data_IF_141010031697
#
_entry.id   IF_141010031697
#
_cell.length_a   1.000
_cell.length_b   1.000
_cell.length_c   1.000
_cell.angle_alpha   90.00
_cell.angle_beta   90.00
_cell.angle_gamma   90.00
#
_symmetry.space_group_name_H-M   'P 1'
#
loop_
_entity.id
_entity.type
_entity.pdbx_description
1 polymer ?
#
# COMPACT_ATOMS: atom_id res chain seq x y z
N UNK A 1 -20.97 -9.06 -15.71
CA UNK A 1 -20.73 -9.05 -14.72
C UNK A 1 -20.14 -7.62 -14.21
N UNK A 2 -20.77 -6.86 -13.58
CA UNK A 2 -20.24 -5.34 -13.69
C UNK A 2 -18.89 -5.46 -12.63
N UNK A 3 -18.04 -4.42 -13.21
CA UNK A 3 -16.67 -4.26 -12.72
C UNK A 3 -16.39 -2.75 -11.97
N UNK A 4 -17.12 -3.27 -10.90
CA UNK A 4 -16.93 -1.93 -10.00
C UNK A 4 -16.02 -1.77 -9.62
N UNK A 5 -15.11 -0.89 -10.38
CA UNK A 5 -13.43 -0.62 -9.79
C UNK A 5 -14.20 0.27 -8.40
N UNK A 6 -13.64 -0.35 -7.49
CA UNK A 6 -13.77 0.59 -6.04
C UNK A 6 -12.94 2.18 -6.30
N UNK A 7 -13.98 2.99 -5.98
CA UNK A 7 -13.05 3.93 -6.43
C UNK A 7 -12.14 4.31 -5.87
N UNK A 8 -11.35 5.09 -6.47
CA UNK A 8 -9.40 5.24 -6.30
C UNK A 8 -9.53 5.97 -5.11
N UNK A 9 -9.18 5.58 -3.85
CA UNK A 9 -9.51 6.37 -2.46
C UNK A 9 -7.89 6.95 -2.77
N UNK A 10 -7.77 8.27 -2.74
CA UNK A 10 -6.32 9.04 -2.79
C UNK A 10 -6.23 8.44 -0.97
N UNK A 11 -5.04 7.88 -0.79
CA UNK A 11 -4.18 8.07 0.63
C UNK A 11 -4.08 8.89 0.96
N UNK A 12 -4.74 9.45 2.28
CA UNK A 12 -3.98 10.46 2.99
C UNK A 12 -2.66 10.52 3.05
N UNK A 13 -2.24 11.87 3.39
CA UNK A 13 -0.81 12.14 3.91
C UNK A 13 -0.47 11.31 4.75
N UNK A 14 -1.10 10.95 6.26
CA UNK A 14 -0.54 10.22 7.22
C UNK A 14 -0.90 8.76 6.36
N UNK A 15 -1.65 7.65 6.09
CA UNK A 15 -1.81 6.74 5.48
C UNK A 15 -0.11 6.73 4.91
N UNK A 16 0.22 7.87 3.82
CA UNK A 16 1.40 7.81 3.06
C UNK A 16 2.56 7.39 4.18
N UNK A 17 2.44 8.33 5.37
CA UNK A 17 3.66 8.41 5.93
C UNK A 17 4.09 6.82 6.76
N UNK A 18 2.64 6.36 7.22
CA UNK A 18 2.86 4.85 7.21
C UNK A 18 3.41 3.88 6.83
N UNK A 19 2.86 3.80 5.52
CA UNK A 19 3.08 3.18 3.81
C UNK A 19 4.42 3.22 4.00
N UNK A 20 5.07 4.98 3.75
CA UNK A 20 6.40 5.05 3.85
C UNK A 20 7.39 4.57 4.89
N UNK A 21 7.16 4.79 5.90
CA UNK A 21 7.97 4.35 6.92
C UNK A 21 8.06 2.96 7.40
N UNK A 22 7.15 1.97 6.95
CA UNK A 22 6.93 0.29 6.78
C UNK A 22 7.59 0.12 5.59
N UNK A 23 8.00 0.96 4.67
CA UNK A 23 8.84 0.60 3.33
C UNK A 23 10.28 1.12 3.38
N UNK A 24 10.74 2.03 4.46
CA UNK A 24 11.91 2.21 5.00
C UNK A 24 12.60 1.25 5.73
N UNK A 25 11.78 0.65 6.53
CA UNK A 25 12.07 -0.29 7.28
C UNK A 25 12.10 -1.48 6.51
N UNK A 26 11.38 -2.51 5.67
CA UNK A 26 11.76 -3.19 4.96
C UNK A 26 10.73 -2.84 2.98
N UNK A 27 11.63 -2.94 2.24
CA UNK A 27 11.18 -2.20 0.74
C UNK A 27 10.76 -3.71 0.14
N UNK A 28 10.50 -4.68 0.72
CA UNK A 28 9.82 -6.08 0.51
C UNK A 28 8.82 -6.51 1.55
N UNK A 29 8.52 -5.97 1.83
CA UNK A 29 7.36 -6.73 3.18
C UNK A 29 6.86 -7.73 2.79
N UNK A 30 6.53 -8.82 3.60
CA UNK A 30 5.94 -10.19 4.00
C UNK A 30 4.41 -10.05 3.58
N UNK A 31 3.30 -11.14 3.41
CA UNK A 31 1.92 -10.48 2.70
C UNK A 31 2.10 -10.44 4.49
N UNK A 32 2.10 -10.91 5.75
CA UNK A 32 1.73 -10.72 7.12
C UNK A 32 1.82 -9.48 7.21
N UNK A 33 2.91 -8.82 6.99
CA UNK A 33 2.84 -7.43 7.47
C UNK A 33 2.37 -6.10 6.38
N UNK A 34 2.01 -6.64 5.06
CA UNK A 34 0.70 -5.88 4.10
C UNK A 34 -0.02 -6.15 4.77
N UNK A 35 -0.75 -7.17 5.32
CA UNK A 35 -1.95 -7.61 6.08
C UNK A 35 -2.12 -6.49 7.27
N UNK A 36 -0.99 -6.58 8.14
CA UNK A 36 -1.30 -5.63 8.95
C UNK A 36 -1.52 -4.25 8.82
N UNK A 37 -0.79 -3.64 7.56
CA UNK A 37 -0.86 -2.54 7.16
C UNK A 37 -2.56 -2.26 6.23
N UNK A 38 -2.42 -2.72 6.27
CA UNK A 38 -3.80 -3.23 5.42
C UNK A 38 -5.16 -3.09 6.44
N UNK A 39 -5.22 -3.52 7.60
CA UNK A 39 -5.84 -3.71 8.38
C UNK A 39 -5.81 -2.27 9.78
N UNK A 40 -4.40 -1.71 9.65
CA UNK A 40 -4.26 -0.63 10.60
C UNK A 40 -4.93 0.66 9.49
N UNK A 41 -4.74 0.45 8.23
CA UNK A 41 -4.97 2.01 7.33
C UNK A 41 -6.92 1.79 6.56
N UNK A 42 -7.13 0.47 7.36
CA UNK A 42 -8.81 0.21 6.83
C UNK A 42 -8.51 0.22 5.43
N UNK A 43 -7.18 -0.58 4.90
CA UNK A 43 -7.56 -0.86 3.16
C UNK A 43 -7.42 -1.64 2.91
N UNK A 44 -7.86 -2.34 1.34
CA UNK A 44 -7.86 -3.80 0.56
C UNK A 44 -6.07 -4.07 0.77
N UNK A 45 -5.52 -5.24 1.24
CA UNK A 45 -4.31 -5.75 0.84
C UNK A 45 -3.84 -5.44 -0.17
N UNK A 46 -4.55 -5.33 -1.57
CA UNK A 46 -4.25 -4.97 -2.94
C UNK A 46 -3.95 -3.75 -3.20
N UNK A 47 -4.49 -3.03 -2.27
CA UNK A 47 -4.36 -1.27 -2.76
C UNK A 47 -2.68 -1.45 -1.84
N UNK A 48 -2.43 -1.78 -0.75
CA UNK A 48 -0.94 -2.16 0.00
C UNK A 48 0.10 -2.58 -1.02
N UNK A 49 -0.26 -3.65 -1.77
CA UNK A 49 0.30 -4.59 -2.73
C UNK A 49 0.76 -3.54 -4.07
N UNK A 50 -0.16 -2.64 -4.15
CA UNK A 50 0.03 -1.64 -5.45
C UNK A 50 0.96 -0.72 -4.96
N UNK A 51 0.52 -0.17 -3.89
CA UNK A 51 1.46 1.36 -3.34
C UNK A 51 3.09 0.83 -3.51
N UNK A 52 3.22 -0.77 -2.43
CA UNK A 52 4.40 -0.86 -2.45
C UNK A 52 5.20 -1.26 -3.70
N UNK A 53 4.39 -1.26 -4.96
CA UNK A 53 5.00 -1.99 -6.25
C UNK A 53 5.44 -0.67 -7.01
N UNK A 54 4.56 0.20 -6.70
CA UNK A 54 4.57 1.54 -7.25
C UNK A 54 5.83 2.31 -7.01
N UNK A 55 5.80 2.35 -5.43
CA UNK A 55 7.19 2.75 -4.63
C UNK A 55 8.38 2.12 -4.97
N UNK A 56 8.43 1.15 -5.28
CA UNK A 56 9.68 0.51 -5.45
C UNK A 56 10.02 1.38 -7.29
N UNK A 57 8.93 0.96 -7.89
CA UNK A 57 9.06 1.26 -9.67
C UNK A 57 9.90 2.55 -9.49
N UNK A 58 9.30 3.68 -8.72
CA UNK A 58 9.72 5.10 -8.08
C UNK A 58 11.43 4.93 -7.97
N UNK A 59 12.00 4.20 -7.03
CA UNK A 59 13.11 3.88 -6.69
C UNK A 59 14.52 3.51 -8.16
N UNK A 60 13.45 2.61 -9.23
CA UNK A 60 14.29 2.24 -10.52
C UNK A 60 14.03 3.61 -11.50
N UNK A 61 13.39 4.89 -11.37
CA UNK A 61 13.55 5.79 -12.39
C UNK A 61 14.55 7.25 -11.55
#
# INVERSE_FOLDING_TARGET
MVNSRKPRRRTNKEEQAILEEAFQVNHRPSSEIKEQLARQLNMNLRTVQIWFQNRRQSLKK
#
